data_IF_004770411491
#
_entry.id   IF_004770411491
#
_cell.length_a   1.000
_cell.length_b   1.000
_cell.length_c   1.000
_cell.angle_alpha   90.00
_cell.angle_beta   90.00
_cell.angle_gamma   90.00
#
_symmetry.space_group_name_H-M   'P 1'
#
loop_
_entity.id
_entity.type
_entity.pdbx_description
1 polymer ?
#
# COMPACT_ATOMS: atom_id res chain seq x y z
N UNK A 1 -15.72 -1.98 2.57
CA UNK A 1 -15.23 -0.88 2.83
C UNK A 1 -13.80 -0.68 3.29
N UNK A 2 -12.59 -0.22 2.36
CA UNK A 2 -11.00 -0.53 2.79
C UNK A 2 -11.05 0.64 4.08
N UNK A 3 -10.69 0.29 4.99
CA UNK A 3 -10.20 0.92 6.43
C UNK A 3 -9.28 2.79 6.10
N UNK A 4 -9.46 3.36 7.15
CA UNK A 4 -8.87 4.63 7.17
C UNK A 4 -6.76 4.34 6.90
N UNK A 5 -6.60 2.97 7.23
CA UNK A 5 -4.90 2.73 6.65
C UNK A 5 -4.91 2.56 5.58
N UNK A 6 -5.96 1.87 4.48
CA UNK A 6 -6.04 1.76 3.12
C UNK A 6 -6.17 3.30 2.58
N UNK A 7 -6.96 3.97 3.13
CA UNK A 7 -7.20 5.21 2.50
C UNK A 7 -5.99 6.45 2.37
N UNK A 8 -5.08 5.71 3.69
CA UNK A 8 -4.01 6.42 3.80
C UNK A 8 -3.17 6.18 2.38
N UNK A 9 -2.74 4.86 2.43
CA UNK A 9 -1.94 4.32 1.02
C UNK A 9 -2.32 4.57 0.04
N UNK A 10 -3.95 4.82 -0.75
CA UNK A 10 -4.03 5.13 -1.77
C UNK A 10 -3.62 6.69 -2.22
N UNK A 11 -4.36 7.49 -1.05
CA UNK A 11 -3.84 9.07 -0.95
C UNK A 11 -2.22 9.46 -1.54
N UNK A 12 -1.73 8.07 -0.65
CA UNK A 12 0.07 8.76 -1.07
C UNK A 12 0.41 7.52 -2.71
N UNK A 13 -0.63 6.92 -3.09
CA UNK A 13 -0.44 6.63 -4.49
C UNK A 13 -0.50 7.70 -5.80
N UNK A 14 -1.36 8.14 -4.86
CA UNK A 14 -2.31 9.17 -6.32
C UNK A 14 -0.97 10.48 -6.13
N UNK A 15 -0.59 10.93 -4.77
CA UNK A 15 -0.10 12.03 -4.93
C UNK A 15 1.52 11.42 -5.41
N UNK A 16 2.05 10.31 -5.68
CA UNK A 16 3.73 9.54 -6.53
C UNK A 16 2.96 9.49 -7.67
N UNK A 17 2.19 8.94 -8.16
CA UNK A 17 1.51 9.13 -9.87
C UNK A 17 1.58 10.40 -9.96
N UNK A 18 1.15 11.33 -9.35
CA UNK A 18 0.50 12.55 -9.86
C UNK A 18 2.18 13.60 -10.32
N UNK A 19 2.82 12.78 -9.30
CA UNK A 19 3.98 13.98 -9.43
C UNK A 19 5.36 13.09 -10.30
N UNK A 20 5.19 12.01 -10.47
CA UNK A 20 5.34 11.03 -11.92
C UNK A 20 4.99 11.59 -12.96
N UNK A 21 3.47 11.64 -13.25
CA UNK A 21 3.10 12.24 -14.88
C UNK A 21 3.54 13.13 -14.67
N UNK A 22 3.27 14.36 -13.95
CA UNK A 22 4.22 16.04 -13.93
C UNK A 22 5.74 16.13 -14.08
N UNK A 23 6.61 14.71 -14.39
CA UNK A 23 7.89 15.59 -14.23
C UNK A 23 8.06 14.72 -15.52
N UNK A 24 9.21 16.03 -15.79
CA UNK A 24 9.42 16.10 -17.40
C UNK A 24 10.68 14.87 -17.58
N UNK A 25 10.58 13.77 -16.81
CA UNK A 25 11.81 12.82 -17.09
C UNK A 25 10.80 11.21 -17.37
N UNK A 26 11.80 10.28 -17.24
CA UNK A 26 11.49 9.14 -16.90
C UNK A 26 11.38 8.77 -15.18
N UNK A 27 10.05 8.32 -14.84
CA UNK A 27 9.58 7.85 -13.67
C UNK A 27 9.23 6.35 -13.58
N UNK A 28 9.48 5.70 -12.02
CA UNK A 28 8.87 4.56 -11.76
C UNK A 28 8.60 4.72 -11.00
N UNK A 29 7.30 3.72 -10.50
CA UNK A 29 6.58 3.33 -9.48
C UNK A 29 6.45 1.63 -9.59
N UNK A 30 6.67 1.01 -8.61
CA UNK A 30 6.52 -0.16 -7.95
C UNK A 30 5.79 -0.53 -6.68
N UNK A 31 4.65 -1.15 -6.67
CA UNK A 31 4.02 -1.81 -5.57
C UNK A 31 4.40 -3.24 -5.23
N UNK A 32 4.08 -3.55 -4.54
CA UNK A 32 4.85 -5.01 -3.60
C UNK A 32 3.78 -5.58 -2.84
N UNK A 33 3.16 -6.22 -2.19
CA UNK A 33 2.28 -6.43 -1.67
C UNK A 33 2.79 -7.93 -1.13
N UNK A 34 3.38 -7.75 0.26
CA UNK A 34 3.65 -9.51 0.93
C UNK A 34 2.35 -9.51 1.96
N UNK A 35 1.94 -10.88 1.54
CA UNK A 35 1.16 -11.85 2.64
C UNK A 35 1.97 -11.78 3.89
N UNK A 36 1.58 -11.14 4.87
CA UNK A 36 2.42 -11.64 6.04
C UNK A 36 1.43 -12.66 7.03
N UNK A 37 1.68 -12.97 8.30
CA UNK A 37 0.89 -13.41 9.40
C UNK A 37 0.13 -13.05 9.67
N UNK A 38 -1.36 -14.19 10.51
CA UNK A 38 -2.70 -13.22 11.31
C UNK A 38 -3.44 -12.21 10.23
N UNK A 39 -3.07 -12.68 8.84
CA UNK A 39 -3.84 -11.89 7.90
C UNK A 39 -3.45 -10.18 7.87
N UNK A 40 -2.05 -10.14 7.93
CA UNK A 40 -1.93 -9.07 7.67
C UNK A 40 -0.99 -8.91 6.43
N UNK A 41 -1.15 -7.58 5.65
CA UNK A 41 -0.60 -7.25 4.60
C UNK A 41 0.06 -6.35 4.56
N UNK A 42 1.91 -6.51 3.89
CA UNK A 42 2.87 -5.79 3.83
C UNK A 42 2.50 -4.73 2.37
N UNK A 43 1.94 -4.06 2.27
CA UNK A 43 2.22 -2.75 1.35
C UNK A 43 3.42 -1.93 0.57
N UNK A 44 4.56 -2.26 -0.10
CA UNK A 44 5.10 -1.28 -0.36
C UNK A 44 5.20 -0.77 -1.61
N UNK A 45 5.72 0.55 -1.36
CA UNK A 45 5.65 1.27 -2.86
C UNK A 45 6.63 2.13 -3.14
N UNK A 46 8.23 1.88 -3.89
CA UNK A 46 8.62 2.15 -4.67
C UNK A 46 8.81 3.35 -5.51
N UNK A 47 9.14 4.73 -5.23
CA UNK A 47 9.19 5.49 -6.40
C UNK A 47 10.31 6.40 -5.77
N UNK A 48 11.43 6.33 -5.89
CA UNK A 48 12.47 6.75 -5.70
C UNK A 48 12.99 6.86 -3.89
N UNK A 49 12.22 6.67 -3.68
CA UNK A 49 12.22 6.43 -2.17
C UNK A 49 11.15 5.01 -1.86
N UNK A 50 11.54 3.95 -0.58
CA UNK A 50 10.03 3.59 -0.08
C UNK A 50 9.44 3.96 0.84
N UNK A 51 8.09 3.68 0.67
CA UNK A 51 7.12 3.29 1.53
C UNK A 51 6.11 2.57 1.85
N UNK A 52 6.22 2.29 3.04
CA UNK A 52 6.24 0.68 3.61
C UNK A 52 4.67 0.54 4.72
N UNK A 53 3.71 -0.06 4.84
CA UNK A 53 2.68 0.27 5.42
C UNK A 53 2.30 -1.36 5.55
N UNK A 54 1.67 -1.40 7.13
CA UNK A 54 1.51 -2.68 7.38
C UNK A 54 -0.50 -2.80 7.52
N UNK A 55 -1.00 -3.60 6.78
CA UNK A 55 -2.62 -3.28 6.99
C UNK A 55 -3.37 -4.70 7.22
N UNK A 56 -4.38 -4.73 7.67
CA UNK A 56 -4.90 -5.90 8.19
C UNK A 56 -5.75 -6.00 6.78
N UNK A 57 -6.22 -7.18 6.58
CA UNK A 57 -6.78 -7.76 6.00
C UNK A 57 -8.36 -8.08 6.28
N UNK A 58 -9.14 -6.93 6.15
CA UNK A 58 -10.62 -7.30 7.21
C UNK A 58 -11.69 -8.25 6.10
N UNK A 59 -11.11 -8.88 5.10
CA UNK A 59 -11.82 -10.39 4.85
C UNK A 59 -11.63 -11.41 4.81
N UNK A 60 -10.92 -11.62 5.71
CA UNK A 60 -10.51 -13.07 5.77
C UNK A 60 -11.05 -13.70 7.67
N UNK A 61 -12.20 -14.08 7.36
CA UNK A 61 -12.61 -15.49 8.71
C UNK A 61 -11.74 -16.44 9.45
N UNK A 62 -10.83 -15.89 10.05
CA UNK A 62 -9.66 -16.04 10.33
C UNK A 62 -8.84 -15.72 11.58
N UNK A 63 -8.99 -14.89 11.97
CA UNK A 63 -8.73 -14.61 13.40
C UNK A 63 -8.98 -15.75 14.52
N UNK A 64 -8.37 -16.04 15.55
CA UNK A 64 -8.66 -17.06 16.78
C UNK A 64 -10.09 -16.72 17.02
N UNK A 65 -10.69 -18.00 17.07
CA UNK A 65 -12.01 -18.14 18.01
C UNK A 65 -11.72 -17.51 19.48
N UNK A 66 -12.81 -16.72 19.71
CA UNK A 66 -13.00 -16.26 21.03
C UNK A 66 -14.74 -16.81 21.08
#
# INVERSE_FOLDING_TARGET
MLNESHQKILTKMYQLYESLFLHNGYGEMKIEIKLLKRGQKEVIIHCGKQYRYVVDNENQPGGPAE
#
